data_IF_787035636960
#
_entry.id   IF_787035636960
#
_cell.length_a   1.000
_cell.length_b   1.000
_cell.length_c   1.000
_cell.angle_alpha   90.00
_cell.angle_beta   90.00
_cell.angle_gamma   90.00
#
_symmetry.space_group_name_H-M   'P 1'
#
loop_
_entity.id
_entity.type
_entity.pdbx_description
1 polymer ?
#
# COMPACT_ATOMS: atom_id res chain seq x y z
N UNK A 1 -63.55 0.55 -6.93
CA UNK A 1 -63.03 0.10 -5.10
C UNK A 1 -61.75 -0.45 -4.67
N UNK A 2 -60.78 0.23 -5.59
CA UNK A 2 -58.97 0.15 -4.77
C UNK A 2 -58.48 1.50 -3.96
N UNK A 3 -59.67 2.53 -4.74
CA UNK A 3 -59.07 4.05 -4.07
C UNK A 3 -59.86 4.45 -2.97
N UNK A 4 -61.46 3.47 -2.55
CA UNK A 4 -61.76 3.92 -1.33
C UNK A 4 -60.98 3.64 0.36
N UNK A 5 -60.09 2.43 -0.47
CA UNK A 5 -59.10 1.78 0.79
C UNK A 5 -57.91 2.63 1.20
N UNK A 6 -57.59 3.39 0.30
CA UNK A 6 -56.33 4.28 0.37
C UNK A 6 -56.52 5.60 1.28
N UNK A 7 -57.80 6.12 1.34
CA UNK A 7 -58.15 7.03 1.94
C UNK A 7 -58.13 7.31 3.53
N UNK A 8 -58.06 5.98 4.68
CA UNK A 8 -58.28 5.66 5.53
C UNK A 8 -57.13 5.06 6.44
N UNK A 9 -55.47 5.29 5.68
CA UNK A 9 -54.51 5.24 6.03
C UNK A 9 -54.07 5.68 6.23
N UNK A 10 -54.37 7.00 7.24
CA UNK A 10 -53.50 8.80 7.45
C UNK A 10 -53.64 8.97 8.87
N UNK A 11 -53.73 8.00 9.83
CA UNK A 11 -53.18 8.33 11.04
C UNK A 11 -52.44 6.65 11.31
N UNK A 12 -50.87 6.72 10.57
CA UNK A 12 -49.90 5.76 12.13
C UNK A 12 -48.68 7.12 12.26
N UNK A 13 -48.59 6.98 13.79
CA UNK A 13 -46.97 7.46 13.94
C UNK A 13 -45.72 6.71 13.29
N UNK A 14 -44.66 8.01 13.53
CA UNK A 14 -43.51 7.15 12.73
C UNK A 14 -42.76 6.45 13.66
N UNK A 15 -42.86 4.74 13.19
CA UNK A 15 -42.00 3.73 13.73
C UNK A 15 -41.16 3.40 12.44
N UNK A 16 -39.96 3.41 13.29
CA UNK A 16 -38.38 3.05 12.19
C UNK A 16 -39.10 1.34 11.91
N UNK A 17 -39.46 1.31 10.33
CA UNK A 17 -39.71 -0.06 9.86
C UNK A 17 -38.19 -1.36 10.16
N UNK A 18 -39.38 -2.21 10.56
CA UNK A 18 -38.21 -3.59 10.80
C UNK A 18 -37.78 -4.03 9.24
N UNK A 19 -36.48 -4.47 9.43
CA UNK A 19 -35.47 -4.49 8.64
C UNK A 19 -36.20 -5.96 7.61
N UNK A 20 -36.52 -5.65 6.10
CA UNK A 20 -37.48 -5.99 5.56
C UNK A 20 -38.94 -5.64 5.12
N UNK A 21 -39.47 -4.46 5.28
CA UNK A 21 -40.85 -3.76 4.87
C UNK A 21 -40.45 -2.64 3.50
N UNK A 22 -41.79 -3.27 2.96
CA UNK A 22 -40.67 -2.34 1.69
C UNK A 22 -41.37 -0.70 1.86
N UNK A 23 -40.49 0.38 1.51
CA UNK A 23 -40.81 1.58 1.78
C UNK A 23 -42.22 2.10 1.09
N UNK A 24 -43.03 3.35 1.20
CA UNK A 24 -43.93 3.69 0.70
C UNK A 24 -43.53 4.20 -0.88
N UNK A 25 -42.37 4.68 -1.13
CA UNK A 25 -41.90 4.88 -2.45
C UNK A 25 -41.79 3.56 -3.23
N UNK A 26 -40.83 2.59 -3.19
CA UNK A 26 -41.38 1.18 -3.22
C UNK A 26 -42.80 0.61 -4.01
N UNK A 27 -43.52 0.72 -3.04
CA UNK A 27 -44.60 0.15 -3.24
C UNK A 27 -45.83 1.03 -4.17
N UNK A 28 -45.02 2.41 -4.17
CA UNK A 28 -45.44 3.30 -5.30
C UNK A 28 -44.84 2.76 -6.81
N UNK A 29 -43.76 2.57 -6.89
CA UNK A 29 -42.32 2.22 -8.17
C UNK A 29 -43.59 0.68 -8.25
N UNK A 30 -43.52 -0.18 -7.43
CA UNK A 30 -43.93 -1.16 -8.09
C UNK A 30 -45.52 -1.34 -8.26
N UNK A 31 -46.73 -0.11 -7.92
CA UNK A 31 -47.97 -0.25 -8.29
C UNK A 31 -47.22 0.68 -10.01
N UNK A 32 -46.55 1.65 -10.18
CA UNK A 32 -46.11 2.41 -11.47
C UNK A 32 -45.70 0.99 -12.59
N UNK A 33 -44.96 0.26 -12.13
CA UNK A 33 -44.28 -0.83 -13.27
C UNK A 33 -45.05 -1.63 -13.48
N UNK A 34 -46.29 -1.72 -12.45
CA UNK A 34 -47.78 -2.72 -13.00
C UNK A 34 -48.48 -2.69 -14.04
N UNK A 35 -48.60 -0.98 -13.92
CA UNK A 35 -49.28 -0.01 -15.14
C UNK A 35 -48.47 0.05 -16.75
N UNK A 36 -46.88 -0.44 -16.52
CA UNK A 36 -46.55 -0.76 -17.53
C UNK A 36 -46.25 -2.04 -18.38
N UNK A 37 -46.68 -3.12 -17.57
CA UNK A 37 -47.07 -4.34 -18.18
C UNK A 37 -45.92 -5.53 -18.02
N UNK A 38 -45.08 -5.11 -16.99
CA UNK A 38 -44.09 -5.75 -16.77
C UNK A 38 -44.60 -6.61 -15.87
N UNK A 39 -43.72 -8.13 -15.57
CA UNK A 39 -43.86 -9.23 -15.05
C UNK A 39 -43.48 -8.73 -13.70
N UNK A 40 -44.26 -9.15 -12.58
CA UNK A 40 -44.02 -9.17 -11.00
C UNK A 40 -42.45 -9.37 -10.62
N UNK A 41 -42.01 -10.47 -11.61
CA UNK A 41 -40.92 -10.71 -11.59
C UNK A 41 -39.55 -10.11 -11.92
N UNK A 42 -40.02 -9.41 -13.07
CA UNK A 42 -39.34 -8.01 -13.63
C UNK A 42 -39.21 -6.92 -12.71
N UNK A 43 -39.79 -6.50 -12.01
CA UNK A 43 -40.00 -5.46 -10.99
C UNK A 43 -39.32 -5.62 -9.87
N UNK A 44 -39.16 -7.21 -9.50
CA UNK A 44 -38.63 -7.64 -8.36
C UNK A 44 -37.16 -7.57 -8.76
N UNK A 45 -36.76 -7.76 -9.67
CA UNK A 45 -35.38 -7.67 -9.93
C UNK A 45 -34.60 -6.52 -10.56
N UNK A 46 -35.40 -5.35 -10.99
CA UNK A 46 -35.34 -3.99 -11.28
C UNK A 46 -35.10 -3.53 -9.58
N UNK A 47 -35.76 -4.01 -8.96
CA UNK A 47 -35.97 -3.32 -7.53
C UNK A 47 -34.85 -4.06 -6.62
N UNK A 48 -34.71 -5.07 -6.67
CA UNK A 48 -33.81 -5.42 -6.40
C UNK A 48 -32.12 -4.80 -7.12
N UNK A 49 -32.08 -4.82 -7.86
CA UNK A 49 -31.04 -4.12 -8.64
C UNK A 49 -30.34 -2.33 -8.21
N UNK A 50 -31.63 -1.89 -8.06
CA UNK A 50 -31.75 -0.58 -7.47
C UNK A 50 -31.27 -0.37 -6.35
N UNK A 51 -31.68 -1.72 -4.99
CA UNK A 51 -31.00 -1.27 -4.04
C UNK A 51 -29.35 -2.30 -3.52
N UNK A 52 -28.79 -2.75 -4.75
CA UNK A 52 -27.42 -3.07 -4.62
C UNK A 52 -26.52 -1.54 -5.19
N UNK A 53 -26.00 -1.11 -4.49
CA UNK A 53 -24.66 -0.33 -4.57
C UNK A 53 -23.57 -0.53 -5.80
N UNK A 54 -24.18 -1.96 -6.21
CA UNK A 54 -23.55 -2.19 -7.33
C UNK A 54 -23.87 -2.68 -8.56
N UNK A 55 -23.28 -2.02 -10.14
CA UNK A 55 -24.05 -2.20 -11.08
C UNK A 55 -24.08 -3.32 -11.84
N UNK A 56 -24.93 -3.94 -12.22
CA UNK A 56 -25.15 -5.22 -13.01
C UNK A 56 -25.43 -4.98 -14.14
N UNK A 57 -24.33 -6.34 -15.12
CA UNK A 57 -24.41 -5.53 -16.26
C UNK A 57 -24.98 -7.48 -17.04
N UNK A 58 -24.76 -7.31 -17.94
CA UNK A 58 -24.96 -8.55 -18.75
C UNK A 58 -24.54 -8.36 -20.20
N UNK A 59 -23.39 -9.52 -20.33
CA UNK A 59 -22.85 -9.58 -22.18
C UNK A 59 -23.37 -10.79 -22.94
N UNK A 60 -23.44 -9.78 -24.13
CA UNK A 60 -24.05 -11.20 -24.85
C UNK A 60 -22.28 -12.07 -24.92
N UNK A 61 -22.50 -13.16 -26.37
CA UNK A 61 -21.53 -13.89 -26.57
C UNK A 61 -20.29 -13.36 -27.17
N UNK A 62 -20.65 -12.08 -27.95
CA UNK A 62 -19.74 -11.02 -28.34
C UNK A 62 -18.83 -9.93 -27.31
N UNK A 63 -19.35 -9.86 -26.09
CA UNK A 63 -18.95 -9.30 -25.26
C UNK A 63 -19.59 -7.60 -25.41
N UNK A 64 -20.34 -7.41 -26.17
CA UNK A 64 -21.72 -6.63 -26.06
C UNK A 64 -22.60 -6.25 -24.89
N UNK A 65 -22.54 -5.20 -24.38
CA UNK A 65 -23.33 -5.03 -23.33
C UNK A 65 -24.92 -5.15 -23.66
N UNK A 66 -26.09 -6.28 -22.84
CA UNK A 66 -27.57 -5.73 -23.47
C UNK A 66 -27.79 -5.64 -22.33
N UNK A 67 -27.17 -5.63 -21.18
CA UNK A 67 -27.94 -4.92 -20.21
C UNK A 67 -27.00 -4.38 -19.22
N UNK A 68 -27.56 -3.35 -18.57
CA UNK A 68 -26.73 -2.67 -17.45
C UNK A 68 -27.78 -1.91 -16.59
N UNK A 69 -27.56 -2.04 -15.34
CA UNK A 69 -28.56 -2.08 -14.25
C UNK A 69 -28.25 0.06 -14.00
N UNK A 70 -29.61 0.53 -13.53
CA UNK A 70 -29.77 1.79 -13.59
C UNK A 70 -28.22 3.04 -12.45
N UNK A 71 -27.75 2.01 -11.76
CA UNK A 71 -26.67 2.54 -11.12
C UNK A 71 -25.71 3.16 -11.78
N UNK A 72 -25.94 2.37 -13.27
CA UNK A 72 -24.36 2.98 -13.88
C UNK A 72 -24.40 4.71 -14.35
N UNK A 73 -25.55 5.09 -14.55
CA UNK A 73 -25.48 6.09 -14.33
C UNK A 73 -25.19 7.22 -13.49
N UNK A 74 -25.67 6.44 -12.23
CA UNK A 74 -25.11 7.00 -10.66
C UNK A 74 -23.55 7.07 -10.92
N UNK A 75 -22.96 5.92 -10.95
CA UNK A 75 -21.90 5.43 -10.76
C UNK A 75 -20.67 6.08 -12.06
N UNK A 76 -20.91 6.38 -13.21
CA UNK A 76 -20.39 7.21 -14.04
C UNK A 76 -20.33 8.00 -14.79
N UNK A 77 -21.57 8.93 -14.46
CA UNK A 77 -22.26 9.65 -15.13
C UNK A 77 -22.18 9.73 -16.98
N UNK A 78 -22.17 8.61 -17.23
CA UNK A 78 -23.03 8.43 -18.60
C UNK A 78 -24.54 7.71 -18.38
N UNK A 79 -25.00 8.04 -20.07
CA UNK A 79 -26.27 7.23 -19.56
C UNK A 79 -26.06 5.53 -20.32
N UNK A 80 -27.02 5.24 -19.63
CA UNK A 80 -27.57 3.33 -20.37
C UNK A 80 -26.98 3.40 -21.88
N UNK A 81 -28.33 4.43 -22.32
CA UNK A 81 -28.95 4.05 -23.63
C UNK A 81 -27.72 4.48 -24.51
N UNK A 82 -26.49 5.13 -23.96
CA UNK A 82 -25.22 5.78 -25.29
C UNK A 82 -24.04 4.25 -25.05
N UNK A 83 -24.28 3.59 -24.32
CA UNK A 83 -22.87 2.89 -23.73
C UNK A 83 -24.03 1.12 -24.23
N UNK A 84 -25.26 1.16 -23.83
CA UNK A 84 -25.88 -0.37 -24.69
C UNK A 84 -25.80 -0.58 -25.93
N UNK A 85 -25.46 -2.46 -26.33
CA UNK A 85 -24.52 -2.57 -27.41
C UNK A 85 -23.20 -2.24 -27.76
N UNK A 86 -22.25 -1.67 -26.99
CA UNK A 86 -21.12 -1.26 -27.06
C UNK A 86 -20.50 -2.31 -26.05
N UNK A 87 -19.50 -3.12 -26.43
CA UNK A 87 -18.33 -3.91 -25.94
C UNK A 87 -17.68 -3.22 -24.93
N UNK A 88 -17.57 -3.75 -23.41
CA UNK A 88 -17.38 -3.43 -22.03
C UNK A 88 -16.16 -2.98 -22.46
N UNK A 89 -15.22 -3.98 -22.76
CA UNK A 89 -13.62 -3.34 -22.91
C UNK A 89 -13.63 -1.80 -23.21
N UNK A 90 -14.27 -1.32 -24.17
CA UNK A 90 -14.39 -0.59 -24.62
C UNK A 90 -14.26 0.69 -23.23
N UNK A 91 -15.48 0.92 -22.66
CA UNK A 91 -15.68 1.07 -21.47
C UNK A 91 -14.62 0.91 -20.34
N UNK A 92 -13.15 0.11 -20.31
CA UNK A 92 -11.98 0.39 -19.55
C UNK A 92 -10.98 1.43 -19.86
N UNK A 93 -9.95 1.83 -19.47
CA UNK A 93 -8.66 2.82 -19.57
C UNK A 93 -8.22 1.82 -20.60
N UNK A 94 -7.81 2.71 -21.41
CA UNK A 94 -6.74 1.94 -22.39
C UNK A 94 -6.17 0.52 -21.93
N UNK A 95 -4.99 0.99 -20.85
CA UNK A 95 -3.92 0.27 -20.48
C UNK A 95 -4.67 -0.93 -19.65
N UNK A 96 -5.68 -0.95 -19.24
CA UNK A 96 -6.48 -2.14 -18.62
C UNK A 96 -7.51 -3.33 -19.94
N UNK A 97 -7.82 -2.95 -21.09
CA UNK A 97 -8.39 -3.31 -21.74
C UNK A 97 -7.86 -4.77 -22.45
N UNK A 98 -6.51 -4.92 -22.75
CA UNK A 98 -5.96 -6.22 -22.85
C UNK A 98 -6.39 -7.32 -21.76
N UNK A 99 -6.54 -7.26 -20.57
CA UNK A 99 -6.77 -7.72 -19.40
C UNK A 99 -8.10 -8.42 -19.30
N UNK A 100 -8.64 -7.36 -19.47
CA UNK A 100 -10.29 -7.09 -19.57
C UNK A 100 -10.69 -8.20 -20.28
N UNK A 101 -10.24 -7.83 -21.27
CA UNK A 101 -10.28 -8.88 -22.81
C UNK A 101 -10.02 -9.86 -22.55
N UNK A 102 -8.92 -10.51 -22.07
CA UNK A 102 -8.40 -12.04 -22.21
C UNK A 102 -9.28 -12.75 -20.59
N UNK A 103 -9.66 -12.06 -19.81
CA UNK A 103 -10.64 -12.11 -18.91
C UNK A 103 -12.17 -13.00 -19.29
N UNK A 104 -12.59 -11.85 -20.61
CA UNK A 104 -13.75 -11.72 -21.05
C UNK A 104 -13.76 -13.09 -22.13
N UNK A 105 -12.99 -13.69 -22.65
CA UNK A 105 -12.77 -14.32 -23.38
C UNK A 105 -12.67 -15.81 -22.65
N UNK A 106 -12.17 -15.88 -21.89
CA UNK A 106 -12.02 -17.14 -21.26
C UNK A 106 -13.39 -17.25 -20.40
N UNK A 107 -14.08 -16.74 -19.81
CA UNK A 107 -15.29 -16.56 -19.31
C UNK A 107 -16.18 -17.01 -20.40
N UNK A 108 -16.33 -16.49 -21.96
CA UNK A 108 -16.98 -16.98 -22.79
C UNK A 108 -16.03 -18.23 -23.08
N UNK A 109 -15.51 -18.61 -23.36
CA UNK A 109 -14.76 -19.80 -23.84
C UNK A 109 -14.68 -21.02 -22.72
N UNK A 110 -15.21 -20.75 -21.74
CA UNK A 110 -16.12 -21.30 -19.78
C UNK A 110 -14.51 -21.74 -19.74
N UNK A 111 -13.67 -21.76 -19.72
CA UNK A 111 -12.12 -22.27 -19.18
C UNK A 111 -11.74 -21.64 -17.81
N UNK A 112 -12.83 -20.81 -17.20
CA UNK A 112 -13.06 -20.43 -15.89
C UNK A 112 -14.49 -19.80 -15.68
N UNK A 113 -15.07 -20.72 -14.67
CA UNK A 113 -16.58 -20.39 -14.27
C UNK A 113 -16.84 -18.74 -13.71
N UNK A 114 -15.96 -18.24 -13.35
CA UNK A 114 -15.66 -16.69 -12.46
C UNK A 114 -14.73 -16.25 -12.68
N UNK A 115 -14.52 -14.51 -12.52
CA UNK A 115 -13.09 -13.85 -12.41
C UNK A 115 -13.89 -12.83 -11.61
N UNK A 116 -12.48 -11.96 -10.95
CA UNK A 116 -12.86 -10.93 -9.91
C UNK A 116 -11.41 -9.79 -10.45
N UNK A 117 -11.75 -9.07 -10.80
CA UNK A 117 -10.81 -7.85 -11.64
C UNK A 117 -10.66 -6.60 -10.65
N UNK A 118 -9.66 -5.88 -10.59
CA UNK A 118 -9.80 -4.29 -10.41
C UNK A 118 -9.83 -3.73 -11.50
N UNK A 119 -10.32 -2.79 -12.29
CA UNK A 119 -9.88 -2.34 -13.42
C UNK A 119 -10.42 -0.37 -13.51
N UNK A 120 -9.85 0.48 -14.33
CA UNK A 120 -10.13 1.70 -14.64
C UNK A 120 -11.00 2.06 -15.84
N UNK A 121 -12.60 2.37 -15.25
CA UNK A 121 -13.45 2.44 -15.92
C UNK A 121 -13.47 3.87 -16.46
N UNK A 122 -14.00 3.91 -17.52
CA UNK A 122 -13.86 5.80 -17.69
C UNK A 122 -15.27 6.12 -17.62
N UNK A 123 -15.04 7.05 -16.84
CA UNK A 123 -16.52 7.95 -16.59
C UNK A 123 -16.07 9.34 -16.60
N UNK A 124 -17.69 10.19 -16.69
CA UNK A 124 -17.60 11.52 -17.08
C UNK A 124 -16.43 12.36 -16.89
N UNK A 125 -16.52 12.00 -15.16
CA UNK A 125 -15.42 13.03 -14.47
C UNK A 125 -14.02 12.35 -14.38
N UNK A 126 -13.48 11.32 -15.42
CA UNK A 126 -12.48 10.82 -15.69
C UNK A 126 -12.87 9.31 -14.80
N UNK A 127 -11.08 8.73 -14.98
CA UNK A 127 -11.22 7.32 -14.41
C UNK A 127 -11.50 6.98 -13.16
N UNK A 128 -12.47 5.68 -12.83
CA UNK A 128 -12.93 5.42 -11.81
C UNK A 128 -12.66 3.85 -11.88
N UNK A 129 -11.96 3.90 -10.57
CA UNK A 129 -11.45 2.69 -10.09
C UNK A 129 -12.74 1.46 -9.62
N UNK A 130 -12.53 0.75 -10.36
CA UNK A 130 -13.88 -0.32 -9.96
C UNK A 130 -13.16 -2.11 -10.10
N UNK A 131 -14.32 -2.58 -9.16
CA UNK A 131 -14.08 -4.33 -8.88
C UNK A 131 -15.19 -4.53 -9.63
N UNK A 132 -14.57 -5.38 -11.09
CA UNK A 132 -15.41 -6.68 -11.84
C UNK A 132 -15.29 -7.94 -11.23
N UNK A 133 -16.54 -7.98 -10.89
CA UNK A 133 -16.82 -9.57 -10.71
C UNK A 133 -17.98 -10.04 -11.96
N UNK A 134 -17.50 -11.22 -12.37
CA UNK A 134 -18.01 -11.32 -13.68
C UNK A 134 -18.09 -13.16 -13.58
N UNK A 135 -19.40 -13.78 -14.11
CA UNK A 135 -19.79 -15.50 -14.04
C UNK A 135 -19.92 -15.62 -15.61
N UNK A 136 -19.76 -16.97 -16.22
CA UNK A 136 -20.13 -17.41 -17.02
C UNK A 136 -21.83 -17.56 -16.91
N UNK A 137 -22.72 -17.39 -17.63
CA UNK A 137 -23.94 -17.57 -17.89
C UNK A 137 -24.10 -19.00 -18.36
N UNK A 138 -24.99 -19.89 -17.01
CA UNK A 138 -25.29 -21.42 -17.53
C UNK A 138 -26.12 -21.67 -18.30
N UNK A 139 -27.17 -20.57 -18.73
CA UNK A 139 -28.11 -20.43 -20.00
C UNK A 139 -27.63 -20.02 -21.30
N UNK A 140 -26.55 -19.22 -21.66
CA UNK A 140 -26.24 -18.27 -22.97
C UNK A 140 -24.92 -19.55 -23.52
N UNK A 141 -24.87 -19.08 -24.80
CA UNK A 141 -23.20 -19.85 -25.23
C UNK A 141 -22.92 -18.22 -25.67
N UNK A 142 -21.35 -18.57 -24.42
CA UNK A 142 -21.06 -17.16 -24.50
C UNK A 142 -21.12 -15.98 -23.60
N UNK A 143 -22.67 -16.06 -23.04
CA UNK A 143 -22.71 -14.90 -22.32
C UNK A 143 -22.34 -15.06 -20.85
N UNK A 144 -21.83 -13.35 -20.51
CA UNK A 144 -21.44 -13.20 -19.20
C UNK A 144 -22.13 -12.47 -18.09
N UNK A 145 -22.37 -12.68 -17.22
CA UNK A 145 -22.82 -11.88 -15.70
C UNK A 145 -22.29 -11.66 -15.46
N UNK A 146 -22.23 -10.00 -14.60
CA UNK A 146 -20.98 -9.66 -13.64
C UNK A 146 -22.09 -8.23 -12.78
N UNK A 147 -21.27 -8.16 -12.01
CA UNK A 147 -21.08 -6.55 -11.52
C UNK A 147 -20.35 -5.62 -11.34
N UNK A 148 -20.12 -4.32 -11.33
CA UNK A 148 -19.59 -3.30 -11.16
C UNK A 148 -19.43 -2.52 -9.98
N UNK A 149 -18.54 -3.07 -8.90
CA UNK A 149 -18.75 -2.39 -7.45
C UNK A 149 -17.29 -1.14 -7.69
N UNK A 150 -17.59 -0.11 -7.21
CA UNK A 150 -17.13 1.33 -6.94
C UNK A 150 -15.97 1.02 -5.76
N UNK A 151 -15.01 1.38 -5.90
CA UNK A 151 -13.25 1.09 -5.59
C UNK A 151 -12.58 2.58 -5.19
N UNK A 152 -13.10 3.34 -5.99
CA UNK A 152 -12.42 4.54 -5.39
C UNK A 152 -12.07 5.04 -4.55
N UNK A 153 -12.99 5.30 -3.53
CA UNK A 153 -13.03 5.70 -1.91
C UNK A 153 -11.97 5.33 -1.36
N UNK A 154 -12.31 3.77 -1.03
CA UNK A 154 -11.43 2.61 -0.77
C UNK A 154 -9.88 2.69 -0.98
N UNK A 155 -9.57 2.99 -2.75
CA UNK A 155 -8.52 3.03 -2.88
C UNK A 155 -7.88 4.03 -2.08
N UNK A 156 -8.66 5.53 -2.63
CA UNK A 156 -7.96 6.74 -1.77
C UNK A 156 -7.78 7.09 -0.34
N UNK A 157 -8.91 6.00 0.14
CA UNK A 157 -8.56 6.12 1.97
C UNK A 157 -7.31 5.17 1.93
N UNK A 158 -6.91 4.07 1.69
CA UNK A 158 -5.78 3.28 1.48
C UNK A 158 -4.60 4.17 1.27
N UNK A 159 -4.50 5.08 0.27
CA UNK A 159 -3.62 5.54 -0.29
C UNK A 159 -3.33 7.00 0.44
N UNK A 160 -4.34 7.38 1.43
CA UNK A 160 -4.00 8.28 2.32
C UNK A 160 -3.57 7.40 3.43
N UNK A 161 -3.97 6.76 4.00
CA UNK A 161 -3.24 6.03 5.16
C UNK A 161 -1.38 5.01 5.01
N UNK A 162 -1.33 4.97 3.38
CA UNK A 162 0.16 5.04 3.38
C UNK A 162 1.14 5.95 3.22
N UNK A 163 0.17 7.40 2.67
CA UNK A 163 1.11 8.45 3.09
C UNK A 163 1.59 8.74 4.31
N UNK A 164 0.03 8.78 5.32
CA UNK A 164 0.30 9.34 6.44
C UNK A 164 1.19 8.12 7.55
N UNK A 165 1.63 6.48 7.17
CA UNK A 165 2.45 6.03 7.76
C UNK A 165 3.79 6.50 6.91
N UNK A 166 4.00 6.72 5.94
CA UNK A 166 5.21 7.13 5.18
C UNK A 166 5.81 8.63 6.13
N UNK A 167 4.74 9.70 6.29
CA UNK A 167 5.28 10.43 7.38
C UNK A 167 5.28 9.93 8.52
N UNK A 168 4.81 9.52 9.29
CA UNK A 168 5.33 8.87 10.25
C UNK A 168 6.49 8.66 10.54
N UNK A 169 6.95 7.83 9.79
CA UNK A 169 8.03 6.66 9.68
C UNK A 169 9.47 7.40 9.45
N UNK A 170 9.05 8.75 8.29
CA UNK A 170 9.89 9.89 8.51
C UNK A 170 10.25 10.82 9.87
N UNK A 171 8.77 11.09 10.38
CA UNK A 171 8.93 11.80 11.64
C UNK A 171 9.80 11.03 12.62
N UNK A 172 9.98 9.72 12.95
CA UNK A 172 10.58 9.15 13.64
C UNK A 172 11.80 9.11 13.42
N UNK A 173 12.28 9.15 12.32
CA UNK A 173 13.67 9.27 11.94
C UNK A 173 14.83 10.52 11.98
N UNK A 174 13.63 11.69 11.56
CA UNK A 174 14.16 13.26 11.56
C UNK A 174 15.08 13.62 12.81
N UNK A 175 14.67 12.80 13.83
CA UNK A 175 15.97 13.71 14.91
C UNK A 175 17.37 13.27 14.56
N UNK A 176 17.43 11.67 14.19
CA UNK A 176 18.70 11.09 13.81
C UNK A 176 19.10 11.34 12.71
N UNK A 177 18.46 11.75 11.85
CA UNK A 177 18.72 12.39 10.48
C UNK A 177 19.57 14.06 10.83
N UNK A 178 18.81 14.85 11.64
CA UNK A 178 19.34 15.81 11.80
C UNK A 178 20.31 15.78 12.90
N UNK A 179 20.73 15.11 13.62
CA UNK A 179 22.10 15.08 14.38
C UNK A 179 23.06 14.42 13.68
N UNK A 180 22.98 13.69 12.15
CA UNK A 180 23.58 13.21 11.74
C UNK A 180 24.36 14.05 10.34
N UNK A 181 23.39 15.18 10.20
CA UNK A 181 23.69 15.76 9.38
C UNK A 181 24.40 17.03 10.58
N UNK A 182 24.33 17.52 11.69
CA UNK A 182 24.60 18.70 12.13
C UNK A 182 26.23 18.35 12.59
N UNK A 183 26.21 17.14 12.55
CA UNK A 183 27.87 16.30 13.23
C UNK A 183 28.96 17.03 12.17
N UNK A 184 29.00 16.63 10.35
CA UNK A 184 29.76 17.39 9.55
C UNK A 184 29.65 18.43 9.00
N UNK A 185 28.71 19.36 9.50
CA UNK A 185 28.46 20.56 9.10
C UNK A 185 29.00 21.13 10.66
N UNK A 186 28.96 21.08 11.73
CA UNK A 186 29.87 21.24 12.54
C UNK A 186 31.11 21.71 12.29
N UNK A 187 32.01 20.26 11.93
CA UNK A 187 33.54 19.95 11.98
C UNK A 187 33.56 20.80 10.72
N UNK A 188 33.02 21.16 9.43
CA UNK A 188 33.08 21.77 8.68
C UNK A 188 33.15 23.52 8.82
N UNK A 189 32.29 23.87 9.47
CA UNK A 189 32.47 25.32 10.34
C UNK A 189 33.71 25.35 10.56
N UNK A 190 33.96 24.60 11.98
CA UNK A 190 35.54 24.29 12.25
C UNK A 190 36.29 24.93 11.61
N UNK A 191 36.44 23.86 10.65
CA UNK A 191 37.26 23.89 9.85
C UNK A 191 37.86 24.83 8.87
N UNK A 192 36.46 25.86 8.63
CA UNK A 192 36.29 27.32 7.68
C UNK A 192 36.95 28.09 8.67
N UNK A 193 36.25 28.34 9.89
CA UNK A 193 36.65 29.61 10.62
C UNK A 193 38.41 29.65 10.92
N UNK A 194 38.79 27.95 11.21
CA UNK A 194 40.75 28.09 11.35
C UNK A 194 41.02 28.28 9.76
N UNK A 195 40.92 28.19 8.92
CA UNK A 195 41.30 28.38 7.40
C UNK A 195 41.22 30.04 7.45
N UNK A 196 40.00 30.27 8.19
CA UNK A 196 39.75 32.00 8.19
C UNK A 196 40.97 32.64 8.81
N UNK A 197 40.97 32.70 10.00
CA UNK A 197 41.81 32.71 10.78
C UNK A 197 43.03 32.65 10.44
N UNK A 198 43.19 31.62 10.38
CA UNK A 198 44.88 31.60 9.77
C UNK A 198 45.39 32.27 8.61
N UNK A 199 44.54 31.96 7.57
CA UNK A 199 44.58 32.79 6.76
C UNK A 199 44.68 34.45 7.22
N UNK A 200 44.33 35.41 7.77
CA UNK A 200 44.66 36.58 8.60
C UNK A 200 45.52 37.12 8.72
N UNK A 201 46.39 35.66 10.04
CA UNK A 201 47.57 36.09 10.28
C UNK A 201 48.45 36.43 9.63
N UNK A 202 48.60 35.85 8.17
CA UNK A 202 49.52 35.35 7.36
C UNK A 202 50.23 37.24 6.99
N UNK A 203 51.32 37.93 7.55
CA UNK A 203 52.20 39.13 7.26
C UNK A 203 52.98 38.72 6.87
N UNK A 204 53.77 37.18 6.61
CA UNK A 204 54.66 36.95 5.90
C UNK A 204 55.04 35.78 5.29
N UNK A 205 55.78 35.44 4.62
CA UNK A 205 56.12 34.00 3.84
C UNK A 205 55.38 32.82 4.55
N UNK A 206 54.38 32.32 4.05
CA UNK A 206 53.84 31.25 4.39
C UNK A 206 54.77 29.77 4.47
N UNK A 207 54.16 29.40 5.60
CA UNK A 207 55.85 28.25 5.89
C UNK A 207 55.05 26.68 5.10
N UNK A 208 55.89 25.69 4.56
CA UNK A 208 55.33 24.48 3.78
C UNK A 208 53.99 23.66 4.46
N UNK A 209 54.74 23.58 6.21
CA UNK A 209 53.64 22.88 7.06
C UNK A 209 52.42 23.84 7.33
N UNK A 210 52.45 24.99 7.27
CA UNK A 210 50.79 25.58 7.42
C UNK A 210 50.22 25.40 6.02
N UNK A 211 50.70 25.29 4.94
CA UNK A 211 49.93 25.06 3.52
C UNK A 211 49.43 23.38 3.65
N UNK A 212 50.10 22.56 4.38
CA UNK A 212 50.09 21.01 4.50
C UNK A 212 48.46 21.27 5.57
N UNK A 213 48.81 21.96 6.78
CA UNK A 213 47.59 22.35 7.77
C UNK A 213 46.61 22.71 6.88
N UNK A 214 46.09 23.80 6.26
CA UNK A 214 44.86 24.22 4.91
C UNK A 214 44.70 23.40 4.49
N UNK A 215 45.17 22.82 3.60
CA UNK A 215 45.27 21.39 3.00
C UNK A 215 44.60 20.17 3.49
N UNK A 216 44.57 19.90 4.81
CA UNK A 216 43.78 18.64 5.53
C UNK A 216 42.80 19.37 5.83
N UNK A 217 42.58 20.56 6.00
CA UNK A 217 41.56 21.30 6.61
C UNK A 217 40.27 21.28 5.32
N UNK A 218 40.20 21.61 4.64
CA UNK A 218 39.90 21.68 3.21
C UNK A 218 39.77 20.28 2.73
N UNK A 219 40.82 19.21 3.06
CA UNK A 219 39.81 18.02 2.79
C UNK A 219 39.25 17.50 3.70
N UNK A 220 39.22 17.94 4.78
CA UNK A 220 37.93 17.18 5.90
C UNK A 220 36.82 17.78 5.47
N UNK A 221 36.85 19.44 5.46
CA UNK A 221 35.23 19.76 4.83
C UNK A 221 34.49 19.89 3.20
N UNK A 222 35.51 18.92 2.52
CA UNK A 222 35.16 17.87 1.48
C UNK A 222 34.89 16.64 1.48
N UNK A 223 35.32 15.84 2.65
CA UNK A 223 34.89 14.98 3.38
C UNK A 223 33.23 14.94 3.98
N UNK A 224 33.19 16.29 5.12
CA UNK A 224 31.96 16.66 5.71
C UNK A 224 30.87 16.83 4.05
N UNK A 225 31.22 17.64 3.21
CA UNK A 225 30.30 17.77 2.15
C UNK A 225 29.70 16.78 1.50
N UNK A 226 30.51 16.00 1.15
CA UNK A 226 30.02 14.32 0.56
C UNK A 226 28.93 13.72 2.04
N UNK A 227 29.73 13.54 2.74
CA UNK A 227 28.59 13.00 3.53
C UNK A 227 27.19 13.44 4.06
N UNK A 228 27.25 14.82 4.16
CA UNK A 228 25.86 15.59 3.79
C UNK A 228 25.09 14.94 2.70
N UNK A 229 26.00 14.94 1.57
CA UNK A 229 25.47 15.01 -0.25
C UNK A 229 24.58 13.73 0.05
N UNK A 230 25.43 12.39 0.40
CA UNK A 230 25.14 11.30 0.78
C UNK A 230 23.92 11.11 1.86
N UNK A 231 23.55 11.95 2.80
CA UNK A 231 22.47 11.61 3.64
C UNK A 231 21.60 12.25 2.58
N UNK A 232 21.18 13.45 2.30
CA UNK A 232 20.18 14.35 1.52
C UNK A 232 19.77 13.03 0.17
N UNK A 233 20.72 12.10 -0.39
CA UNK A 233 20.53 11.11 -1.27
C UNK A 233 19.37 10.20 -0.46
N UNK A 234 19.93 9.38 0.56
CA UNK A 234 19.00 8.88 1.42
C UNK A 234 17.24 9.48 1.69
N UNK A 235 17.39 10.29 1.94
CA UNK A 235 16.07 11.37 2.11
C UNK A 235 15.34 11.69 0.99
N UNK A 236 15.96 11.79 -0.25
CA UNK A 236 15.64 11.98 -1.64
C UNK A 236 15.11 9.73 -1.99
N UNK A 237 15.37 9.20 -1.49
CA UNK A 237 14.99 7.97 -2.31
C UNK A 237 13.56 7.52 -1.73
N UNK A 238 13.08 8.54 -0.28
CA UNK A 238 12.06 7.91 0.00
C UNK A 238 10.66 8.20 -0.67
N UNK A 239 11.19 9.41 -2.23
CA UNK A 239 10.02 9.36 -3.07
C UNK A 239 9.99 7.89 -3.83
N UNK A 240 8.55 6.83 -4.22
CA UNK A 240 8.32 6.19 -4.44
C UNK A 240 9.29 6.77 -6.09
N UNK A 241 10.16 5.44 -6.50
CA UNK A 241 10.65 5.89 -7.87
C UNK A 241 9.66 4.05 -8.53
N UNK A 242 9.12 4.65 -9.32
CA UNK A 242 8.09 3.91 -10.41
C UNK A 242 8.72 2.74 -11.09
N UNK A 243 10.14 2.50 -11.02
CA UNK A 243 11.03 1.76 -11.79
C UNK A 243 11.17 0.23 -11.38
N UNK A 244 10.29 -0.50 -12.30
CA UNK A 244 9.97 -2.19 -12.13
C UNK A 244 11.14 -2.26 -12.42
N UNK A 245 11.98 -3.12 -11.74
CA UNK A 245 13.13 -3.63 -12.22
C UNK A 245 13.47 -4.63 -10.94
N UNK A 246 14.41 -6.23 -11.71
CA UNK A 246 15.02 -6.49 -10.36
C UNK A 246 15.88 -5.89 -9.28
N UNK A 247 15.39 -6.32 -8.18
CA UNK A 247 15.73 -5.36 -6.94
C UNK A 247 16.87 -6.58 -6.22
N UNK A 248 18.01 -6.17 -6.06
CA UNK A 248 19.16 -6.80 -5.20
C UNK A 248 18.62 -6.37 -3.88
N UNK A 249 18.18 -7.78 -3.05
CA UNK A 249 17.52 -7.42 -1.09
C UNK A 249 18.72 -6.91 -0.41
N UNK A 250 19.19 -7.60 -0.57
CA UNK A 250 20.86 -7.55 0.20
C UNK A 250 21.30 -6.30 0.50
N UNK A 251 21.21 -5.15 -1.19
CA UNK A 251 21.61 -3.99 -1.32
C UNK A 251 21.03 -2.72 -0.61
N UNK A 252 19.21 -3.30 -0.62
CA UNK A 252 18.21 -2.87 -0.43
C UNK A 252 17.71 -2.60 1.53
N UNK A 253 18.37 -3.72 1.74
CA UNK A 253 18.69 -4.05 3.65
C UNK A 253 20.01 -2.80 4.40
N UNK A 254 20.76 -2.88 2.94
CA UNK A 254 22.00 -2.26 3.42
C UNK A 254 21.68 -0.74 3.43
N UNK A 255 21.07 0.05 2.63
CA UNK A 255 20.21 1.30 2.40
C UNK A 255 19.40 1.46 3.88
N UNK A 256 18.85 0.44 4.15
CA UNK A 256 17.51 0.73 5.33
C UNK A 256 18.51 0.34 6.42
N UNK A 257 19.40 -0.39 6.47
CA UNK A 257 20.32 -0.45 8.13
C UNK A 257 21.09 1.00 7.81
N UNK A 258 21.50 1.65 7.08
CA UNK A 258 21.96 3.04 6.74
C UNK A 258 20.98 4.05 7.75
N UNK A 259 19.85 4.12 6.81
CA UNK A 259 18.63 5.05 7.22
C UNK A 259 18.21 4.90 8.79
N UNK A 260 18.68 3.62 9.46
CA UNK A 260 18.43 3.59 11.18
C UNK A 260 19.64 3.91 11.65
N UNK A 261 20.56 3.99 11.39
CA UNK A 261 22.03 3.72 11.77
C UNK A 261 21.52 4.36 13.33
N UNK A 262 21.41 6.32 12.63
CA UNK A 262 21.47 7.31 13.97
C UNK A 262 20.73 6.84 14.90
N UNK A 263 19.58 6.12 14.75
CA UNK A 263 18.75 5.87 15.94
C UNK A 263 19.19 4.52 16.71
N UNK A 264 19.61 3.51 15.84
CA UNK A 264 20.30 2.36 16.44
C UNK A 264 21.30 2.65 17.27
N UNK A 265 22.34 3.36 16.84
CA UNK A 265 23.56 3.61 17.55
C UNK A 265 23.25 3.83 19.01
N UNK A 266 22.29 4.11 19.76
CA UNK A 266 22.13 4.72 21.13
C UNK A 266 21.34 3.37 22.02
N UNK A 267 20.99 2.06 21.14
CA UNK A 267 20.30 1.23 21.35
C UNK A 267 20.92 -0.07 21.22
N UNK A 268 21.39 -0.42 19.85
CA UNK A 268 22.72 -1.37 19.87
C UNK A 268 23.00 -1.69 18.51
N UNK A 269 23.40 -3.07 18.45
CA UNK A 269 24.22 -2.76 16.93
C UNK A 269 23.47 -3.40 16.08
N UNK A 270 23.89 -3.45 14.49
CA UNK A 270 23.28 -3.81 13.65
C UNK A 270 24.33 -5.17 12.93
N UNK A 271 23.75 -6.63 12.83
CA UNK A 271 24.57 -7.24 12.35
C UNK A 271 23.82 -7.98 11.17
N UNK A 272 24.94 -7.96 9.39
CA UNK A 272 24.39 -8.61 8.35
C UNK A 272 24.46 -9.21 8.40
N UNK A 273 23.67 -10.99 8.29
CA UNK A 273 24.00 -12.28 7.88
C UNK A 273 23.59 -12.83 6.30
N UNK A 274 23.98 -12.33 5.16
CA UNK A 274 23.88 -12.60 4.19
C UNK A 274 24.02 -13.53 3.12
N UNK A 275 23.01 -14.27 3.27
CA UNK A 275 23.43 -15.77 2.64
C UNK A 275 23.08 -16.29 1.25
N UNK A 276 22.05 -15.17 0.91
CA UNK A 276 21.82 -14.71 -0.88
C UNK A 276 21.89 -13.65 -1.70
N UNK A 277 22.43 -13.53 -2.94
CA UNK A 277 22.25 -12.65 -3.69
C UNK A 277 21.25 -12.78 -4.63
N UNK A 278 19.82 -13.06 -4.16
CA UNK A 278 18.67 -13.19 -5.04
C UNK A 278 17.84 -11.75 -5.48
N UNK A 279 17.70 -12.07 -6.10
CA UNK A 279 16.74 -10.86 -6.51
C UNK A 279 14.96 -11.02 -7.30
N UNK A 280 14.59 -9.93 -6.18
CA UNK A 280 12.71 -10.05 -6.40
C UNK A 280 12.46 -8.85 -7.46
N UNK A 281 11.49 -9.50 -8.44
CA UNK A 281 11.10 -8.30 -9.51
C UNK A 281 9.47 -7.47 -8.60
N UNK A 282 9.92 -6.36 -8.29
CA UNK A 282 9.58 -5.60 -7.76
C UNK A 282 9.80 -3.60 -7.80
N UNK A 283 8.61 -3.06 -7.19
CA UNK A 283 9.39 -1.32 -7.41
C UNK A 283 10.77 -1.40 -6.10
N UNK A 284 11.32 -0.99 -6.09
CA UNK A 284 12.35 -0.80 -5.22
C UNK A 284 11.37 0.05 -3.81
N UNK A 285 11.30 1.09 -4.51
CA UNK A 285 10.38 1.59 -3.29
C UNK A 285 9.70 1.22 -2.40
N UNK A 286 8.88 0.40 -3.11
CA UNK A 286 7.54 -0.23 -2.33
C UNK A 286 8.25 -0.80 -1.29
N UNK A 287 9.25 -1.36 -1.96
CA UNK A 287 10.29 -2.66 -1.00
C UNK A 287 10.95 -2.53 0.08
N UNK A 288 11.25 -1.08 0.41
CA UNK A 288 12.26 -0.61 0.79
C UNK A 288 11.11 0.28 1.80
N UNK A 289 10.09 0.56 1.67
CA UNK A 289 9.21 0.72 2.72
C UNK A 289 9.04 -0.09 3.17
N UNK A 290 8.43 -1.67 3.11
CA UNK A 290 8.27 -2.57 4.11
C UNK A 290 9.34 -2.94 4.89
N UNK A 291 10.66 -2.90 3.98
CA UNK A 291 11.85 -3.26 5.01
C UNK A 291 12.57 -2.50 6.31
N UNK A 292 12.24 -0.90 5.99
CA UNK A 292 12.14 0.19 6.27
C UNK A 292 11.50 0.09 8.23
N UNK A 293 9.95 0.19 7.43
CA UNK A 293 8.98 -0.49 8.78
C UNK A 293 9.54 -1.15 9.58
N UNK A 294 10.16 -2.69 9.11
CA UNK A 294 10.48 -3.49 9.96
C UNK A 294 11.36 -3.02 10.56
N UNK A 295 12.40 -2.80 10.02
CA UNK A 295 14.11 -2.80 10.65
C UNK A 295 13.59 -1.65 11.62
N UNK A 296 12.87 -0.84 10.92
CA UNK A 296 12.70 0.69 12.68
C UNK A 296 11.78 -0.13 13.81
N UNK A 297 10.87 -0.72 13.12
CA UNK A 297 10.50 -1.32 14.39
C UNK A 297 10.70 -2.35 15.52
N UNK A 298 12.05 -3.10 14.82
CA UNK A 298 13.25 -3.93 15.53
C UNK A 298 13.63 -3.02 16.45
N UNK A 299 14.11 -1.85 15.86
CA UNK A 299 15.21 -0.97 16.25
C UNK A 299 14.44 -0.58 17.36
N UNK A 300 13.63 0.06 17.01
CA UNK A 300 12.77 0.83 18.35
C UNK A 300 12.15 -0.29 19.47
N UNK A 301 11.85 -1.49 19.64
CA UNK A 301 11.75 -2.82 20.48
C UNK A 301 12.56 -2.75 20.91
N UNK A 302 14.03 -2.46 20.92
CA UNK A 302 15.16 -2.47 21.65
C UNK A 302 15.13 -1.45 22.70
N UNK A 303 15.50 -1.81 24.28
CA UNK A 303 15.63 -0.67 25.09
C UNK A 303 16.38 0.50 25.08
N UNK A 304 16.23 1.51 25.51
CA UNK A 304 16.73 2.95 25.34
C UNK A 304 17.75 3.14 26.01
N UNK A 305 17.86 2.26 27.27
CA UNK A 305 18.79 2.41 28.09
C UNK A 305 18.94 1.08 28.48
N UNK A 306 20.48 0.43 28.31
CA UNK A 306 21.29 -0.88 28.47
C UNK A 306 22.52 -1.39 28.45
N UNK A 307 23.25 -2.15 28.26
CA UNK A 307 24.62 -2.89 27.43
C UNK A 307 23.92 -2.81 25.71
N UNK A 308 24.40 -1.61 25.03
CA UNK A 308 24.68 -1.81 23.62
C UNK A 308 25.04 -2.79 23.52
N UNK A 309 25.96 -3.53 23.98
CA UNK A 309 26.53 -4.69 23.17
C UNK A 309 25.77 -6.15 23.58
N UNK A 310 25.24 -6.24 23.91
CA UNK A 310 23.74 -7.39 24.11
C UNK A 310 22.68 -7.05 22.96
N UNK A 311 22.56 -5.41 22.98
CA UNK A 311 21.11 -5.69 22.19
C UNK A 311 21.73 -5.58 20.20
N UNK A 312 20.72 -6.07 19.87
CA UNK A 312 20.91 -6.58 18.59
C UNK A 312 19.81 -6.22 17.44
N UNK A 313 20.22 -6.02 16.24
CA UNK A 313 19.35 -6.05 15.09
C UNK A 313 19.88 -7.36 14.14
N UNK A 314 20.02 -8.08 13.67
CA UNK A 314 20.17 -9.06 13.06
C UNK A 314 19.37 -9.25 11.59
N UNK A 315 19.73 -8.85 10.54
CA UNK A 315 19.40 -9.37 9.01
C UNK A 315 19.98 -9.86 8.47
N UNK A 316 19.08 -11.13 7.91
CA UNK A 316 19.64 -12.44 7.48
C UNK A 316 18.65 -12.62 6.01
N UNK A 317 19.78 -12.94 4.82
CA UNK A 317 19.03 -13.35 3.60
C UNK A 317 19.38 -14.68 3.37
N UNK A 318 18.38 -15.46 2.98
CA UNK A 318 18.25 -17.04 1.95
C UNK A 318 17.53 -17.55 1.05
N UNK A 319 18.05 -18.43 0.62
CA UNK A 319 16.86 -18.88 -0.20
C UNK A 319 16.18 -20.17 0.25
N UNK A 320 15.31 -20.23 -0.09
CA UNK A 320 14.12 -21.59 0.16
C UNK A 320 14.38 -22.73 -0.69
N UNK A 321 14.03 -23.91 -0.40
CA UNK A 321 14.32 -25.37 -1.04
C UNK A 321 13.62 -25.03 -2.38
N UNK A 322 12.39 -24.03 -2.33
CA UNK A 322 11.43 -23.86 -3.66
C UNK A 322 12.02 -22.76 -4.43
N UNK A 323 13.05 -21.82 -4.21
CA UNK A 323 13.38 -20.48 -4.83
C UNK A 323 12.93 -19.33 -4.30
N UNK A 324 12.47 -19.72 -3.21
CA UNK A 324 11.94 -17.98 -2.72
C UNK A 324 13.23 -17.40 -1.74
N UNK A 325 13.27 -15.71 -2.26
CA UNK A 325 13.93 -14.85 -1.09
C UNK A 325 13.10 -15.08 -0.03
N UNK A 326 13.98 -15.69 1.13
CA UNK A 326 13.65 -15.77 2.38
C UNK A 326 14.78 -13.92 3.41
N UNK A 327 13.35 -13.13 3.72
CA UNK A 327 14.14 -12.36 4.56
C UNK A 327 14.03 -12.33 5.98
N UNK A 328 14.84 -12.41 6.95
CA UNK A 328 14.49 -12.85 8.40
C UNK A 328 14.89 -11.01 9.38
N UNK A 329 14.51 -10.48 9.84
CA UNK A 329 14.75 -9.14 10.99
C UNK A 329 14.51 -9.84 12.08
N UNK A 330 15.84 -10.02 13.04
CA UNK A 330 15.65 -10.58 14.02
C UNK A 330 16.08 -9.41 15.07
N UNK A 331 15.39 -9.37 16.43
CA UNK A 331 15.87 -8.13 17.42
C UNK A 331 15.64 -9.21 18.73
N UNK A 332 16.84 -8.42 19.61
CA UNK A 332 16.94 -9.43 20.69
C UNK A 332 16.07 -8.05 22.04
N UNK A 333 14.64 -7.28 21.48
CA UNK A 333 14.16 -6.54 22.18
C UNK A 333 13.04 -7.28 22.87
N UNK A 334 11.95 -6.29 23.30
CA UNK A 334 10.77 -6.27 23.76
C UNK A 334 10.03 -8.27 23.49
N UNK A 335 9.71 -9.08 24.54
CA UNK A 335 9.01 -9.91 23.37
C UNK A 335 7.66 -9.81 23.34
N UNK A 336 6.82 -10.12 22.24
CA UNK A 336 5.80 -10.28 22.13
C UNK A 336 4.63 -11.24 22.57
N UNK A 337 4.00 -10.85 23.34
CA UNK A 337 2.56 -11.88 23.54
C UNK A 337 2.40 -12.65 23.28
N UNK A 338 2.16 -14.12 22.83
CA UNK A 338 1.29 -14.93 22.46
C UNK A 338 -0.40 -14.37 21.75
N UNK A 339 -1.39 -13.82 22.43
CA UNK A 339 -2.40 -13.06 22.67
C UNK A 339 -1.92 -11.86 21.14
N UNK A 340 -0.84 -11.41 21.03
CA UNK A 340 -0.47 -9.94 19.99
C UNK A 340 0.28 -10.82 19.33
N UNK A 341 0.28 -11.54 18.98
CA UNK A 341 1.10 -11.93 17.87
C UNK A 341 0.14 -12.26 16.48
N UNK A 342 -0.94 -12.87 16.71
CA UNK A 342 -1.75 -12.96 15.91
C UNK A 342 -2.75 -11.65 15.13
N UNK A 343 -2.38 -10.24 15.52
CA UNK A 343 -3.62 -9.23 15.77
C UNK A 343 -1.88 -8.64 15.28
N UNK A 344 -0.64 -8.39 15.19
CA UNK A 344 0.14 -7.59 14.97
C UNK A 344 -0.07 -6.89 13.40
N UNK A 345 -0.40 -7.72 12.73
CA UNK A 345 -0.63 -7.13 11.43
C UNK A 345 -2.49 -6.62 11.04
N UNK A 346 -2.98 -6.61 11.82
CA UNK A 346 -4.24 -5.95 11.73
C UNK A 346 -4.44 -4.51 11.87
N UNK A 347 -4.99 -3.59 10.98
CA UNK A 347 -4.80 -2.54 11.10
C UNK A 347 -5.18 -1.76 12.63
N UNK A 348 -4.62 -0.94 12.33
CA UNK A 348 -4.68 0.40 13.84
C UNK A 348 -4.75 -0.87 14.82
N UNK A 349 -3.73 -2.00 14.90
CA UNK A 349 -3.41 -2.53 16.27
C UNK A 349 -2.27 -2.07 16.66
N UNK A 350 -1.76 -1.19 17.55
CA UNK A 350 -0.71 -0.87 18.51
C UNK A 350 -0.44 -1.88 19.63
N UNK A 351 0.27 -2.34 19.98
CA UNK A 351 0.70 -2.85 21.22
C UNK A 351 0.73 -2.16 22.32
N UNK A 352 0.33 -2.41 23.08
CA UNK A 352 -0.07 -1.10 24.73
C UNK A 352 1.12 -1.22 24.97
N UNK A 353 2.78 -1.69 24.70
CA UNK A 353 3.72 -1.78 25.12
C UNK A 353 4.87 -1.16 24.15
N UNK A 354 4.43 -0.82 22.92
CA UNK A 354 5.36 -0.46 21.94
C UNK A 354 5.01 0.83 21.79
N UNK A 355 6.12 1.81 22.52
CA UNK A 355 6.27 2.84 22.11
C UNK A 355 6.09 3.07 20.10
N UNK A 356 5.74 4.06 19.73
CA UNK A 356 5.13 4.91 19.10
C UNK A 356 5.82 4.14 18.04
N UNK A 357 5.77 2.71 16.95
CA UNK A 357 6.46 2.70 15.87
C UNK A 357 5.69 2.54 14.63
N UNK A 358 6.33 2.16 13.26
CA UNK A 358 5.79 2.42 12.13
C UNK A 358 4.82 1.14 12.12
N UNK A 359 3.76 1.23 11.03
CA UNK A 359 2.68 0.13 10.78
C UNK A 359 2.66 -0.76 10.19
N UNK A 360 3.09 -2.18 10.86
CA UNK A 360 3.20 -3.55 10.77
C UNK A 360 2.18 -3.92 9.77
N UNK A 361 1.18 -3.33 9.66
CA UNK A 361 -0.20 -3.80 9.26
C UNK A 361 0.04 -3.36 7.30
N UNK A 362 0.73 -2.15 7.27
CA UNK A 362 0.93 -1.39 6.10
C UNK A 362 2.12 -2.57 5.37
N UNK A 363 3.72 -2.92 6.32
CA UNK A 363 4.66 -3.91 5.78
C UNK A 363 3.38 -5.24 5.16
N UNK A 364 2.75 -5.73 5.81
CA UNK A 364 1.71 -7.03 5.16
C UNK A 364 1.20 -6.74 4.26
N UNK A 365 0.56 -5.26 3.79
CA UNK A 365 -0.17 -5.08 2.57
C UNK A 365 0.59 -5.51 1.64
N UNK A 366 1.61 -4.43 1.80
CA UNK A 366 2.69 -4.51 0.52
C UNK A 366 3.24 -5.93 0.71
N UNK A 367 3.44 -6.72 1.34
CA UNK A 367 4.04 -7.54 0.93
C UNK A 367 3.53 -8.68 0.03
N UNK A 368 2.06 -8.76 0.49
CA UNK A 368 1.12 -9.42 -0.04
C UNK A 368 0.94 -8.95 -1.61
N UNK A 369 0.83 -8.00 -1.54
CA UNK A 369 0.77 -7.19 -3.21
C UNK A 369 2.02 -7.65 -4.41
N UNK A 370 3.09 -7.99 -2.95
CA UNK A 370 4.13 -8.52 -4.38
C UNK A 370 4.29 -9.73 -4.36
N UNK A 371 3.39 -10.73 -3.84
CA UNK A 371 3.19 -12.31 -4.01
C UNK A 371 3.77 -12.68 -3.15
N UNK A 372 4.58 -12.30 -1.75
CA UNK A 372 5.04 -12.45 -0.86
C UNK A 372 4.19 -13.15 0.70
N UNK A 373 4.88 -12.84 1.77
CA UNK A 373 4.35 -13.77 2.91
C UNK A 373 5.08 -12.88 3.90
N UNK A 374 4.81 -12.30 5.00
CA UNK A 374 5.25 -12.07 6.15
C UNK A 374 4.75 -13.05 7.73
N UNK A 375 5.51 -13.44 8.70
CA UNK A 375 5.34 -14.30 9.82
C UNK A 375 6.11 -13.76 10.55
N UNK A 376 6.12 -13.48 12.01
CA UNK A 376 6.47 -13.20 13.09
C UNK A 376 6.75 -14.75 14.13
N UNK A 377 7.59 -14.72 14.69
CA UNK A 377 7.88 -15.56 16.23
C UNK A 377 8.35 -14.70 17.19
N UNK A 378 8.35 -14.89 18.17
CA UNK A 378 8.39 -14.13 19.27
C UNK A 378 8.85 -15.37 20.76
N UNK A 379 10.22 -15.17 21.53
CA UNK A 379 10.40 -16.42 22.24
C UNK A 379 10.81 -15.49 23.55
N UNK A 380 10.32 -15.64 24.52
CA UNK A 380 11.60 -14.90 26.08
C UNK A 380 12.76 -15.38 26.40
N UNK A 381 13.72 -14.30 26.27
CA UNK A 381 14.96 -14.33 25.85
C UNK A 381 15.48 -14.73 24.65
N UNK A 382 14.74 -15.28 23.70
CA UNK A 382 15.55 -15.22 22.17
C UNK A 382 15.48 -13.90 21.54
N UNK A 383 14.27 -13.46 21.82
CA UNK A 383 13.89 -12.09 20.68
C UNK A 383 12.86 -12.33 20.09
N UNK A 384 12.59 -11.61 19.14
CA UNK A 384 11.67 -11.69 18.29
C UNK A 384 12.47 -11.46 16.91
N UNK A 385 11.61 -12.56 15.72
CA UNK A 385 12.17 -12.82 14.26
C UNK A 385 10.98 -12.46 13.69
N UNK A 386 11.00 -11.47 12.18
CA UNK A 386 10.11 -11.56 11.75
C UNK A 386 10.73 -12.35 10.32
N UNK A 387 9.77 -12.75 9.37
CA UNK A 387 10.08 -13.83 8.28
C UNK A 387 9.38 -13.80 7.36
N UNK A 388 9.94 -12.75 6.24
CA UNK A 388 9.70 -12.19 5.10
C UNK A 388 10.30 -13.15 3.88
N UNK A 389 8.75 -13.28 3.03
CA UNK A 389 9.53 -14.43 2.00
C UNK A 389 8.79 -14.13 0.51
N UNK A 390 9.23 -13.60 -0.42
CA UNK A 390 9.05 -12.95 -1.43
C UNK A 390 9.45 -13.75 -2.69
N UNK A 391 8.55 -13.84 -3.80
CA UNK A 391 9.02 -14.32 -5.06
C UNK A 391 10.35 -14.26 -5.36
N UNK A 392 11.38 -14.81 -5.99
CA UNK A 392 12.43 -14.39 -7.17
C UNK A 392 11.92 -14.13 -8.36
N UNK A 393 12.74 -12.87 -8.61
CA UNK A 393 12.73 -12.25 -9.74
C UNK A 393 13.22 -13.52 -10.92
N UNK A 394 12.82 -14.20 -11.93
CA UNK A 394 12.86 -14.89 -12.89
C UNK A 394 13.98 -14.60 -13.65
#
# INVERSE_FOLDING_TARGET
>A
MVYQQLSQASVFEAESPAPGSLSRMDMLALAAGLRSGLSADALRYHFLAEQLSEVVFHLDGLGALTFLGPTWTSLTGLEVEEVLGQPLVEMAHPEDRPRVQAVLDALAARVQPSFRIELRLLAAGGPLWVELAAHSSPTGQGEVLGTLTDRTERRQMQARLQQSDQLATLGMLVPGFAHDMNNPLAFMLANLDYLLSSMGDVAGATRPEQVAEWREAVGEVREGAERLRQLIGHLRSFRADPSQGPVDVNRLLDLVGQMVSSTLRSRGRLVRDYGSRATVACGEGVLRQAFLNLVLHAVLSLPDHGDTNENEVRLVTREDGEGHVVVEVHHTGACIPPEQLSRLFEPLFTPREAKQGPSLSVCHDILRGLGGSICVSSSWGEGTVFRVTLPRAS
#
